data_IF_505143685710
#
_entry.id   IF_505143685710
#
_cell.length_a   1.000
_cell.length_b   1.000
_cell.length_c   1.000
_cell.angle_alpha   90.00
_cell.angle_beta   90.00
_cell.angle_gamma   90.00
#
_symmetry.space_group_name_H-M   'P 1'
#
loop_
_entity.id
_entity.type
_entity.pdbx_description
1 polymer ?
#
# COMPACT_ATOMS: atom_id res chain seq x y z
N UNK A 1 -21.38 -2.80 14.25
CA UNK A 1 -20.03 -2.71 14.41
C UNK A 1 -19.13 -2.19 13.60
N UNK A 2 -17.95 -1.14 13.85
CA UNK A 2 -17.22 -0.46 12.77
C UNK A 2 -16.93 -0.87 11.64
N UNK A 3 -16.46 -0.55 10.28
CA UNK A 3 -15.64 -1.19 9.60
C UNK A 3 -14.18 -1.14 9.80
N UNK A 4 -13.27 -1.82 9.54
CA UNK A 4 -11.80 -2.40 9.88
C UNK A 4 -11.19 -1.94 8.89
N UNK A 5 -10.26 -1.42 9.81
CA UNK A 5 -8.89 -0.82 8.52
C UNK A 5 -8.67 -1.08 7.36
N UNK A 6 -9.02 -2.72 7.05
CA UNK A 6 -8.56 -3.45 6.17
C UNK A 6 -9.92 -3.01 5.01
N UNK A 7 -10.99 -2.75 5.35
CA UNK A 7 -12.14 -2.83 4.75
C UNK A 7 -12.14 -1.25 4.24
N UNK A 8 -12.17 -0.19 4.96
CA UNK A 8 -12.16 1.01 4.78
C UNK A 8 -11.01 1.17 3.38
N UNK A 9 -9.64 0.90 3.69
CA UNK A 9 -8.81 1.14 2.55
C UNK A 9 -8.70 0.59 1.59
N UNK A 10 -9.41 -0.94 1.47
CA UNK A 10 -9.83 -1.32 -0.05
C UNK A 10 -11.21 -0.54 0.07
N UNK A 11 -12.12 -0.08 0.40
CA UNK A 11 -13.07 0.78 -0.36
C UNK A 11 -12.47 2.38 -0.30
N UNK A 12 -11.69 2.55 -0.04
CA UNK A 12 -10.97 4.07 -0.72
C UNK A 12 -10.41 3.93 -1.88
N UNK A 13 -9.58 2.56 -1.49
CA UNK A 13 -8.53 2.55 -2.76
C UNK A 13 -9.56 1.76 -4.08
N UNK A 14 -10.61 0.75 -3.80
CA UNK A 14 -11.38 0.55 -5.24
C UNK A 14 -12.56 2.17 -5.88
N UNK A 15 -12.62 2.56 -4.51
CA UNK A 15 -13.62 4.07 -5.49
C UNK A 15 -12.89 5.08 -5.98
N UNK A 16 -11.48 5.37 -5.29
CA UNK A 16 -10.72 6.16 -5.47
C UNK A 16 -9.81 6.09 -6.65
N UNK A 17 -9.61 4.78 -7.13
CA UNK A 17 -8.35 4.16 -7.73
C UNK A 17 -7.01 4.57 -7.03
N UNK A 18 -6.72 4.30 -6.23
CA UNK A 18 -5.58 4.70 -5.59
C UNK A 18 -5.35 3.21 -5.02
N UNK A 19 -3.23 3.48 -4.51
CA UNK A 19 -2.68 2.52 -3.59
C UNK A 19 -2.36 2.97 -2.08
N UNK A 20 -3.21 2.95 -1.20
CA UNK A 20 -2.87 3.35 0.31
C UNK A 20 -2.69 2.27 0.64
N UNK A 21 -1.59 2.15 1.70
CA UNK A 21 -1.68 0.78 2.34
C UNK A 21 -1.70 1.11 3.93
N UNK A 22 -1.81 2.33 4.26
CA UNK A 22 -1.53 2.95 5.50
C UNK A 22 -2.81 4.03 5.24
N UNK A 23 -3.57 3.70 6.68
CA UNK A 23 -4.74 5.24 6.91
C UNK A 23 -4.63 6.31 7.22
N UNK A 24 -3.30 6.52 7.59
CA UNK A 24 -2.76 7.66 8.00
C UNK A 24 -2.13 8.67 6.44
N UNK A 25 -2.46 7.61 5.05
CA UNK A 25 -2.29 8.28 3.80
C UNK A 25 -3.83 9.09 3.34
N UNK A 26 -4.59 8.71 3.94
CA UNK A 26 -5.87 9.16 3.74
C UNK A 26 -6.20 10.53 4.64
N UNK A 27 -4.93 11.37 5.31
CA UNK A 27 -5.02 12.69 5.70
C UNK A 27 -4.29 13.25 4.16
N UNK A 28 -4.39 12.98 3.53
CA UNK A 28 -3.96 13.73 2.22
C UNK A 28 -4.76 14.72 1.56
N UNK A 29 -6.56 14.22 1.84
CA UNK A 29 -7.61 14.69 1.36
C UNK A 29 -7.51 14.90 0.16
N UNK A 30 -8.60 14.00 -0.48
CA UNK A 30 -8.65 13.79 -1.98
C UNK A 30 -9.77 14.29 -2.87
N UNK A 31 -10.58 15.41 -2.28
CA UNK A 31 -12.09 15.73 -2.55
C UNK A 31 -12.32 16.98 -3.21
N UNK A 32 -11.35 17.37 -3.88
CA UNK A 32 -11.70 18.25 -4.74
C UNK A 32 -10.10 18.16 -5.61
N UNK A 33 -10.51 17.46 -6.88
CA UNK A 33 -9.10 17.30 -7.45
C UNK A 33 -8.74 17.80 -8.70
N UNK A 34 -9.33 19.22 -8.54
CA UNK A 34 -8.54 20.20 -9.75
C UNK A 34 -7.85 21.08 -8.59
N UNK A 35 -8.34 21.34 -7.48
CA UNK A 35 -7.38 22.67 -6.70
C UNK A 35 -6.36 22.10 -5.46
N UNK A 36 -6.84 20.95 -5.18
CA UNK A 36 -5.92 19.41 -4.22
C UNK A 36 -4.47 19.56 -4.99
N UNK A 37 -3.74 19.94 -4.20
CA UNK A 37 -1.98 19.32 -4.43
C UNK A 37 -1.97 18.25 -3.80
N UNK A 38 -1.75 17.60 -4.97
CA UNK A 38 -1.57 15.72 -4.50
C UNK A 38 0.20 15.71 -4.45
N UNK A 39 0.96 16.29 -4.94
CA UNK A 39 2.79 16.31 -4.79
C UNK A 39 3.09 16.95 -3.30
N UNK A 40 2.28 17.12 -2.35
CA UNK A 40 2.37 17.76 -1.32
C UNK A 40 3.20 16.68 -0.13
N UNK A 41 4.28 17.37 0.33
CA UNK A 41 5.34 16.50 1.06
C UNK A 41 5.13 17.45 2.45
N UNK A 42 4.54 18.32 2.82
CA UNK A 42 5.15 19.20 4.45
C UNK A 42 3.66 19.03 4.59
N UNK A 43 3.81 19.11 5.66
CA UNK A 43 2.14 18.93 6.70
C UNK A 43 1.42 20.30 6.36
N UNK A 44 2.18 21.64 6.43
CA UNK A 44 1.43 23.01 6.14
C UNK A 44 0.70 23.11 4.66
N UNK A 45 1.03 22.17 3.66
CA UNK A 45 0.85 22.55 2.62
C UNK A 45 -1.40 21.28 2.62
N UNK A 46 -1.01 20.57 3.26
CA UNK A 46 -2.32 19.93 3.88
C UNK A 46 -3.08 20.90 4.46
N UNK A 47 -3.30 22.13 4.68
CA UNK A 47 -4.10 23.27 5.50
C UNK A 47 -5.38 23.95 3.91
N UNK A 48 -4.16 23.93 3.33
CA UNK A 48 -4.69 24.53 1.52
C UNK A 48 -5.63 23.40 1.14
N UNK A 49 -5.35 21.84 1.44
CA UNK A 49 -6.23 20.55 0.84
C UNK A 49 -7.76 20.81 1.91
N UNK A 50 -7.76 21.21 3.29
CA UNK A 50 -8.26 20.83 3.86
C UNK A 50 -9.89 22.16 3.74
N UNK A 51 -8.64 23.34 3.95
CA UNK A 51 -9.73 24.58 3.37
C UNK A 51 -10.92 24.24 2.25
N UNK A 52 -10.33 23.47 0.93
CA UNK A 52 -10.81 23.10 0.31
C UNK A 52 -12.19 22.01 -0.08
N UNK A 53 -11.93 21.32 1.37
CA UNK A 53 -12.89 20.30 1.88
C UNK A 53 -13.95 21.06 3.02
N UNK A 54 -13.33 21.72 3.54
CA UNK A 54 -14.84 22.27 4.61
C UNK A 54 -15.76 23.21 3.80
N UNK A 55 -14.94 24.54 2.87
CA UNK A 55 -15.79 24.80 1.68
C UNK A 55 -16.65 23.82 0.72
N UNK A 56 -16.23 22.63 0.54
CA UNK A 56 -17.71 21.76 -0.18
C UNK A 56 -18.18 21.58 0.65
N UNK A 57 -18.11 21.00 2.75
CA UNK A 57 -18.84 20.93 3.31
C UNK A 57 -19.89 21.77 3.42
N UNK A 58 -19.89 23.07 3.60
CA UNK A 58 -20.62 24.22 3.96
C UNK A 58 -21.42 24.73 2.75
N UNK A 59 -21.00 24.22 1.25
CA UNK A 59 -21.85 24.30 0.19
C UNK A 59 -22.83 23.17 0.39
N UNK A 60 -22.82 22.45 0.70
CA UNK A 60 -23.05 20.94 1.08
C UNK A 60 -24.05 20.69 1.78
N UNK A 61 -23.97 21.82 3.35
CA UNK A 61 -24.82 21.99 4.11
C UNK A 61 -24.48 20.71 5.50
N UNK A 62 -23.39 20.53 5.34
CA UNK A 62 -22.93 19.12 6.36
C UNK A 62 -22.20 19.99 7.29
N UNK A 63 -23.21 19.38 8.29
CA UNK A 63 -22.86 19.82 9.86
C UNK A 63 -21.48 19.32 10.42
N UNK A 64 -20.67 18.45 9.76
CA UNK A 64 -19.63 17.81 10.16
C UNK A 64 -18.34 18.87 10.40
N UNK A 65 -17.96 19.48 11.68
CA UNK A 65 -17.05 19.85 11.99
C UNK A 65 -15.52 18.95 11.30
N UNK A 66 -14.63 19.38 10.61
CA UNK A 66 -13.38 18.32 10.24
C UNK A 66 -12.38 18.97 11.18
N UNK A 67 -11.55 18.05 11.71
CA UNK A 67 -10.84 18.40 12.63
C UNK A 67 -9.50 18.48 12.26
N UNK A 68 -9.03 19.59 11.10
CA UNK A 68 -7.61 20.12 10.52
C UNK A 68 -6.58 19.80 11.17
N UNK A 69 -6.17 20.36 12.53
CA UNK A 69 -4.92 20.18 12.90
C UNK A 69 -4.66 19.02 13.22
N UNK A 70 -5.63 17.83 13.58
CA UNK A 70 -5.59 16.73 14.16
C UNK A 70 -5.10 15.97 12.72
N UNK A 71 -5.96 16.09 11.71
CA UNK A 71 -5.57 15.39 10.16
C UNK A 71 -4.39 15.48 9.50
N UNK A 72 -4.03 16.51 9.66
CA UNK A 72 -2.84 17.42 9.09
C UNK A 72 -1.43 16.33 9.42
N UNK A 73 -1.67 15.91 10.77
CA UNK A 73 -0.11 15.23 11.64
C UNK A 73 -0.34 13.82 10.84
N UNK A 74 -1.49 13.25 9.73
CA UNK A 74 -1.88 11.98 9.58
C UNK A 74 -1.46 10.86 10.96
N UNK A 75 -2.27 10.89 12.45
CA UNK A 75 -2.00 9.95 13.13
C UNK A 75 -2.87 9.47 12.57
N UNK A 76 -2.92 8.14 13.30
CA UNK A 76 -3.61 6.79 12.97
C UNK A 76 -5.09 6.97 13.39
N UNK A 77 -5.22 7.17 14.44
CA UNK A 77 -6.58 7.29 15.20
C UNK A 77 -7.38 8.25 14.47
N UNK A 78 -7.26 9.45 14.24
CA UNK A 78 -7.69 10.44 13.72
C UNK A 78 -8.21 10.20 12.35
N UNK A 79 -7.15 9.85 11.66
CA UNK A 79 -7.76 9.60 10.24
C UNK A 79 -8.84 8.34 9.96
N UNK A 80 -8.58 7.16 11.21
CA UNK A 80 -9.18 6.13 10.97
C UNK A 80 -10.85 6.92 11.60
N UNK A 81 -10.82 7.42 12.37
CA UNK A 81 -12.25 7.90 12.84
C UNK A 81 -12.95 9.21 11.84
N UNK A 82 -11.82 9.72 11.10
CA UNK A 82 -12.98 10.81 10.17
C UNK A 82 -13.24 9.11 8.99
N UNK A 83 -11.86 8.40 8.48
CA UNK A 83 -12.86 7.38 7.34
C UNK A 83 -13.76 6.93 7.45
N UNK A 84 -13.68 6.56 9.17
CA UNK A 84 -15.06 5.54 9.37
C UNK A 84 -16.14 6.31 9.09
N UNK A 85 -16.19 7.39 9.75
CA UNK A 85 -17.41 8.87 9.88
C UNK A 85 -17.82 8.87 7.92
N UNK A 86 -16.78 9.59 7.09
CA UNK A 86 -16.89 9.83 6.01
C UNK A 86 -17.49 8.17 5.15
N UNK A 87 -17.01 7.13 5.57
CA UNK A 87 -17.53 5.88 4.69
C UNK A 87 -19.13 5.81 5.27
N UNK A 88 -19.50 6.32 6.31
CA UNK A 88 -21.35 6.22 7.33
C UNK A 88 -21.87 7.20 6.19
N UNK A 89 -21.38 8.49 5.76
CA UNK A 89 -21.79 9.51 5.34
C UNK A 89 -21.90 8.97 3.79
N UNK A 90 -20.82 8.39 2.93
CA UNK A 90 -20.98 7.48 1.75
C UNK A 90 -22.15 6.85 1.71
N UNK A 91 -22.35 5.77 2.16
CA UNK A 91 -23.31 4.47 2.49
C UNK A 91 -24.49 5.42 2.73
N UNK A 92 -25.21 6.03 3.23
CA UNK A 92 -25.89 6.89 3.70
C UNK A 92 -26.36 8.13 2.46
N UNK A 93 -25.13 8.60 1.49
CA UNK A 93 -25.97 9.96 1.03
C UNK A 93 -25.35 9.66 -0.88
N UNK A 94 -24.69 8.20 -1.29
CA UNK A 94 -24.24 8.18 -2.48
C UNK A 94 -25.65 7.49 -3.42
N UNK A 95 -26.06 8.39 -4.03
CA UNK A 95 -27.32 7.99 -5.21
C UNK A 95 -26.96 6.71 -5.71
N UNK A 96 -26.03 6.39 -5.77
CA UNK A 96 -25.64 5.36 -6.87
C UNK A 96 -25.39 6.26 -8.45
N UNK A 97 -24.66 5.73 -9.02
CA UNK A 97 -23.47 5.82 -10.61
C UNK A 97 -22.01 5.52 -10.42
N UNK A 98 -21.34 5.47 -11.70
CA UNK A 98 -20.08 5.36 -11.92
C UNK A 98 -19.60 7.08 -11.73
N UNK A 99 -17.77 6.35 -10.53
CA UNK A 99 -16.98 7.83 -10.52
C UNK A 99 -16.10 7.13 -11.29
N UNK A 100 -15.45 8.06 -12.18
CA UNK A 100 -14.08 7.76 -12.45
C UNK A 100 -13.11 9.00 -11.72
N UNK A 101 -12.23 8.49 -10.95
CA UNK A 101 -11.62 9.25 -9.88
C UNK A 101 -10.23 9.97 -11.11
N UNK A 102 -10.01 8.83 -11.66
CA UNK A 102 -8.40 9.02 -12.08
C UNK A 102 -8.44 10.01 -13.55
N UNK A 103 -9.67 10.25 -14.06
CA UNK A 103 -9.45 11.08 -15.10
C UNK A 103 -10.33 12.63 -14.60
N UNK A 104 -10.58 12.60 -13.16
CA UNK A 104 -10.80 13.51 -12.45
C UNK A 104 -9.86 14.12 -11.99
N UNK A 105 -8.61 13.62 -11.47
CA UNK A 105 -7.05 13.93 -11.29
C UNK A 105 -6.09 14.43 -12.22
N UNK A 106 -6.76 14.30 -13.80
CA UNK A 106 -6.08 14.47 -15.05
C UNK A 106 -4.69 13.61 -14.74
N UNK A 107 -4.78 12.94 -14.11
CA UNK A 107 -3.36 12.19 -14.31
C UNK A 107 -2.16 13.12 -12.67
N UNK A 108 -2.80 13.84 -12.15
CA UNK A 108 -2.34 14.17 -10.96
C UNK A 108 -2.89 13.69 -9.31
N UNK A 109 -1.80 12.37 -9.22
CA UNK A 109 -1.89 11.18 -7.98
C UNK A 109 -1.08 10.61 -8.08
N UNK A 110 -1.13 9.43 -7.01
CA UNK A 110 0.11 8.62 -6.81
C UNK A 110 0.57 7.83 -7.68
N UNK A 111 1.21 8.10 -8.66
CA UNK A 111 1.65 6.76 -9.88
C UNK A 111 2.01 5.41 -9.72
N UNK A 112 0.74 4.68 -9.47
CA UNK A 112 0.37 3.53 -8.91
C UNK A 112 0.00 2.65 -10.10
N UNK A 113 -0.56 2.74 -11.35
CA UNK A 113 -1.33 2.17 -12.06
C UNK A 113 -1.09 1.93 -13.56
N UNK A 114 -0.89 0.66 -14.41
CA UNK A 114 -0.91 0.06 -15.13
C UNK A 114 -2.36 0.70 -15.58
N UNK A 115 -2.66 1.41 -16.55
CA UNK A 115 -3.92 1.32 -17.13
C UNK A 115 -3.72 0.93 -18.71
N UNK A 116 -4.01 -0.95 -18.77
CA UNK A 116 -4.00 -1.54 -19.58
C UNK A 116 -5.34 -0.90 -20.64
N UNK A 117 -4.89 -0.06 -21.82
CA UNK A 117 -5.76 0.58 -22.68
C UNK A 117 -6.00 -0.44 -24.11
N UNK A 118 -6.98 -0.62 -23.91
CA UNK A 118 -7.40 -1.74 -24.92
C UNK A 118 -7.29 -0.37 -26.15
N UNK A 119 -7.01 -0.49 -27.25
CA UNK A 119 -6.97 -0.07 -28.70
C UNK A 119 -7.90 0.73 -29.04
N UNK A 120 -7.68 1.51 -30.35
CA UNK A 120 -8.30 2.46 -30.77
C UNK A 120 -8.70 3.97 -31.33
N UNK A 121 -7.35 3.51 -32.78
CA UNK A 121 -7.57 4.15 -33.70
C UNK A 121 -7.14 6.22 -33.35
N UNK A 122 -6.44 6.73 -33.69
CA UNK A 122 -6.21 8.40 -34.20
C UNK A 122 -7.05 8.99 -35.57
N UNK A 123 -8.05 9.48 -35.65
CA UNK A 123 -8.41 10.10 -36.48
C UNK A 123 -7.83 11.43 -37.26
N UNK A 124 -7.50 10.95 -37.58
CA UNK A 124 -6.64 12.12 -38.79
C UNK A 124 -7.76 13.76 -38.76
N UNK A 125 -6.79 14.59 -38.64
CA UNK A 125 -7.56 15.96 -39.10
C UNK A 125 -6.93 16.52 -40.44
N UNK A 126 -7.08 16.60 -41.70
CA UNK A 126 -6.30 16.93 -42.64
C UNK A 126 -6.28 18.77 -42.38
N UNK A 127 -4.89 18.94 -43.45
CA UNK A 127 -4.72 20.62 -43.30
C UNK A 127 -4.90 20.81 -45.15
N UNK A 128 -5.61 20.94 -45.73
CA UNK A 128 -5.31 21.30 -47.24
C UNK A 128 -4.89 22.73 -47.58
N UNK A 129 -4.49 23.43 -48.43
CA UNK A 129 -3.36 23.49 -49.28
C UNK A 129 -3.32 25.33 -49.28
N UNK A 130 -1.74 25.62 -49.60
CA UNK A 130 -1.14 26.79 -50.39
C UNK A 130 -0.48 26.52 -51.57
N UNK A 131 -1.05 27.26 -52.28
CA UNK A 131 0.16 27.09 -53.58
C UNK A 131 1.42 27.89 -53.92
N UNK A 132 2.37 27.61 -54.69
CA UNK A 132 2.59 28.22 -55.86
C UNK A 132 3.95 27.77 -56.05
N UNK A 133 4.38 27.76 -57.19
CA UNK A 133 5.57 27.90 -58.14
C UNK A 133 6.66 28.83 -57.95
N UNK A 134 8.15 29.02 -58.28
CA UNK A 134 9.00 27.80 -59.09
C UNK A 134 10.02 28.64 -59.48
N UNK A 135 11.41 28.23 -59.80
CA UNK A 135 12.41 29.16 -60.14
C UNK A 135 13.65 28.40 -59.58
N UNK A 136 14.75 27.98 -59.95
CA UNK A 136 16.06 27.17 -60.31
C UNK A 136 16.81 28.93 -59.93
N UNK A 137 17.98 28.33 -60.09
CA UNK A 137 19.44 28.02 -59.48
C UNK A 137 20.60 28.53 -58.80
N UNK A 138 21.37 27.76 -58.03
CA UNK A 138 23.05 28.01 -57.92
C UNK A 138 23.11 29.09 -57.05
N UNK A 139 24.56 28.99 -56.33
CA UNK A 139 25.55 28.06 -55.90
C UNK A 139 26.12 28.92 -54.83
N UNK A 140 26.57 28.18 -53.33
CA UNK A 140 28.34 28.12 -53.49
C UNK A 140 28.38 27.13 -52.02
N UNK A 141 29.45 26.56 -51.88
CA UNK A 141 29.68 25.66 -51.00
C UNK A 141 30.20 26.43 -49.36
N UNK A 142 29.93 25.53 -48.64
CA UNK A 142 30.90 25.57 -47.03
C UNK A 142 31.04 24.63 -46.09
N UNK A 143 31.54 23.62 -46.65
CA UNK A 143 31.91 22.57 -45.45
C UNK A 143 32.18 23.03 -43.96
N UNK A 144 31.61 22.17 -42.80
CA UNK A 144 32.05 21.98 -41.74
C UNK A 144 31.49 21.06 -40.98
N UNK A 145 32.43 19.86 -41.11
CA UNK A 145 32.61 18.52 -40.30
C UNK A 145 31.44 18.35 -38.82
N UNK A 146 30.72 17.27 -38.83
CA UNK A 146 30.23 17.32 -37.52
C UNK A 146 29.25 15.86 -37.24
N UNK A 147 29.37 14.77 -37.00
CA UNK A 147 29.11 13.39 -36.77
C UNK A 147 28.11 13.51 -35.72
N UNK A 148 27.07 12.66 -35.80
CA UNK A 148 26.54 11.46 -34.83
C UNK A 148 25.95 12.06 -33.49
N UNK A 149 24.49 11.52 -34.20
CA UNK A 149 23.08 11.27 -32.39
C UNK A 149 23.00 12.16 -32.03
N UNK A 150 21.61 12.18 -31.74
CA UNK A 150 20.78 12.47 -30.70
C UNK A 150 19.27 11.78 -30.25
N UNK A 151 19.90 10.13 -30.13
CA UNK A 151 19.28 9.31 -30.06
C UNK A 151 19.37 9.32 -28.31
N UNK A 152 20.20 10.02 -27.34
CA UNK A 152 20.54 9.74 -26.17
C UNK A 152 19.32 10.26 -25.39
N UNK A 153 18.70 10.88 -25.57
CA UNK A 153 17.21 11.08 -24.72
C UNK A 153 16.89 10.21 -24.47
N UNK A 154 16.35 9.04 -24.99
CA UNK A 154 15.56 7.68 -24.89
C UNK A 154 16.39 6.76 -23.45
N UNK A 155 17.97 6.74 -23.86
CA UNK A 155 18.90 5.72 -22.79
C UNK A 155 18.57 6.64 -21.52
N UNK A 156 18.78 7.63 -20.99
CA UNK A 156 18.86 8.52 -19.72
C UNK A 156 17.69 8.24 -18.90
N UNK A 157 16.55 8.04 -19.76
CA UNK A 157 14.99 7.88 -19.54
C UNK A 157 14.49 6.68 -19.11
N UNK A 158 15.36 5.84 -19.70
CA UNK A 158 15.25 4.03 -19.55
C UNK A 158 15.89 3.79 -18.23
N UNK A 159 17.13 3.93 -18.04
CA UNK A 159 18.45 4.49 -16.62
C UNK A 159 17.64 4.82 -15.80
N UNK A 160 16.59 5.92 -15.31
CA UNK A 160 16.49 6.67 -14.51
C UNK A 160 15.01 5.93 -14.18
N UNK A 161 14.18 4.91 -14.99
CA UNK A 161 12.93 3.85 -14.90
C UNK A 161 13.41 3.03 -13.65
N UNK A 162 14.49 2.35 -14.45
CA UNK A 162 15.15 0.95 -14.12
C UNK A 162 15.72 1.83 -12.37
N UNK A 163 16.55 2.28 -12.28
CA UNK A 163 16.93 2.91 -10.68
C UNK A 163 15.76 3.13 -9.89
N UNK A 164 14.54 4.16 -10.92
CA UNK A 164 13.26 4.23 -9.49
C UNK A 164 12.81 3.04 -8.97
N UNK A 165 12.73 1.71 -10.41
CA UNK A 165 12.37 0.23 -9.89
C UNK A 165 13.29 -0.33 -8.56
N UNK A 166 14.53 -0.45 -8.83
CA UNK A 166 15.32 -0.91 -7.80
C UNK A 166 14.48 -0.50 -6.57
N UNK A 167 14.46 1.13 -6.80
CA UNK A 167 14.51 2.12 -5.16
C UNK A 167 13.23 1.09 -4.20
N UNK A 168 12.01 1.15 -5.32
CA UNK A 168 10.94 1.15 -4.95
C UNK A 168 11.04 -0.80 -4.58
N UNK A 169 11.90 -1.60 -5.39
CA UNK A 169 11.89 -2.94 -4.94
C UNK A 169 12.29 -2.78 -3.68
N UNK A 170 13.53 -2.33 -3.45
CA UNK A 170 14.43 -2.23 -2.36
C UNK A 170 13.51 -1.43 -0.93
N UNK A 171 12.61 -0.66 -1.10
CA UNK A 171 11.41 -0.16 0.34
C UNK A 171 11.05 -1.53 -0.03
N UNK A 172 10.34 -2.38 -0.69
CA UNK A 172 9.40 -3.37 -0.25
C UNK A 172 10.02 -4.37 0.22
N UNK A 173 11.31 -4.83 -0.19
CA UNK A 173 12.46 -5.30 0.62
C UNK A 173 12.35 -5.42 1.89
N UNK A 174 13.08 -4.01 2.13
CA UNK A 174 13.25 -3.23 3.49
C UNK A 174 11.51 -3.64 4.23
N UNK A 175 10.71 -3.14 3.63
CA UNK A 175 8.98 -3.31 4.73
C UNK A 175 8.99 -4.21 4.76
N UNK A 176 8.99 -5.39 4.15
CA UNK A 176 8.84 -7.28 4.15
C UNK A 176 9.85 -7.46 5.51
N UNK A 177 11.10 -7.40 5.29
CA UNK A 177 12.39 -7.75 6.10
C UNK A 177 11.41 -7.30 7.45
N UNK A 178 10.88 -6.21 8.07
CA UNK A 178 10.44 -5.83 9.35
C UNK A 178 9.40 -6.41 9.44
N UNK A 179 8.79 -6.56 8.51
CA UNK A 179 7.24 -7.52 8.44
C UNK A 179 7.65 -8.51 9.09
N UNK A 180 8.49 -9.28 8.57
CA UNK A 180 8.49 -10.73 9.25
C UNK A 180 9.44 -10.80 10.44
N UNK A 181 10.49 -9.86 10.48
CA UNK A 181 10.92 -9.93 12.11
C UNK A 181 10.22 -9.24 13.25
N UNK A 182 9.03 -8.90 12.93
CA UNK A 182 8.00 -8.00 13.98
C UNK A 182 7.03 -9.57 14.13
N UNK A 183 6.75 -10.71 12.88
CA UNK A 183 6.09 -11.59 12.77
C UNK A 183 6.52 -12.54 13.83
N UNK A 184 7.95 -12.74 13.26
CA UNK A 184 9.34 -13.94 14.26
C UNK A 184 9.30 -13.85 15.78
N UNK A 185 9.23 -12.29 16.25
CA UNK A 185 9.24 -12.11 17.79
C UNK A 185 7.64 -12.59 18.02
N UNK A 186 6.87 -12.18 16.98
CA UNK A 186 5.16 -12.78 17.63
C UNK A 186 5.06 -14.41 17.85
N UNK A 187 5.58 -15.11 17.00
CA UNK A 187 6.19 -16.33 16.48
C UNK A 187 6.71 -16.68 18.20
N UNK A 188 7.66 -16.01 18.04
CA UNK A 188 8.40 -16.91 19.19
C UNK A 188 8.04 -16.32 20.52
N UNK A 189 7.14 -15.15 20.90
CA UNK A 189 6.49 -14.72 22.09
C UNK A 189 5.90 -15.77 22.54
N UNK A 190 4.90 -15.85 21.77
CA UNK A 190 3.51 -17.30 21.55
C UNK A 190 4.41 -18.35 21.89
N UNK A 191 4.68 -18.52 21.34
CA UNK A 191 5.66 -20.21 21.26
C UNK A 191 6.23 -20.22 23.03
N UNK A 192 7.25 -19.88 23.34
CA UNK A 192 7.47 -19.45 24.72
C UNK A 192 6.97 -19.64 25.50
N UNK A 193 5.07 -18.73 25.15
CA UNK A 193 4.19 -18.72 26.25
C UNK A 193 3.25 -20.36 26.35
N UNK A 194 3.50 -21.24 24.94
CA UNK A 194 2.90 -22.71 25.16
C UNK A 194 3.68 -23.09 26.04
N UNK A 195 5.23 -22.83 25.25
CA UNK A 195 6.23 -23.94 25.96
C UNK A 195 5.99 -23.95 27.80
N UNK A 196 6.26 -22.37 28.27
CA UNK A 196 5.78 -22.62 29.46
C UNK A 196 4.79 -23.41 29.84
N UNK A 197 3.30 -22.91 29.33
CA UNK A 197 2.20 -23.57 29.76
C UNK A 197 2.41 -25.23 29.50
N UNK A 198 3.03 -25.80 28.64
CA UNK A 198 3.25 -27.37 28.48
C UNK A 198 3.90 -27.91 30.00
N UNK A 199 5.19 -27.19 29.81
CA UNK A 199 5.75 -27.47 31.19
C UNK A 199 4.91 -27.82 32.70
N UNK A 200 4.41 -26.29 32.96
CA UNK A 200 3.46 -27.08 33.65
C UNK A 200 2.41 -28.05 33.94
N UNK A 201 1.94 -28.13 32.50
CA UNK A 201 0.97 -29.25 32.61
C UNK A 201 1.54 -30.45 32.58
N UNK A 202 3.07 -30.66 32.26
CA UNK A 202 3.59 -32.04 31.94
C UNK A 202 4.29 -31.72 33.83
N UNK A 203 4.27 -31.49 34.48
CA UNK A 203 4.92 -31.23 35.88
C UNK A 203 3.59 -31.77 36.77
N UNK A 204 2.53 -31.12 36.42
CA UNK A 204 1.07 -31.40 37.61
C UNK A 204 1.11 -32.62 37.14
N UNK A 205 0.95 -33.21 35.84
CA UNK A 205 0.05 -34.51 35.76
C UNK A 205 1.14 -35.39 36.05
N UNK A 206 2.60 -35.53 36.28
CA UNK A 206 3.52 -36.29 36.85
C UNK A 206 2.83 -36.28 38.27
N UNK A 207 3.02 -34.96 39.27
CA UNK A 207 2.77 -34.73 40.11
C UNK A 207 1.09 -36.26 40.85
N UNK A 208 0.42 -35.69 39.59
CA UNK A 208 -1.03 -36.52 40.14
C UNK A 208 -1.01 -38.01 39.87
N UNK A 209 -0.09 -38.33 39.16
CA UNK A 209 -0.02 -39.89 39.27
C UNK A 209 0.57 -40.14 40.13
N UNK A 210 1.16 -39.50 41.03
CA UNK A 210 1.77 -40.14 42.55
C UNK A 210 1.28 -39.97 43.44
N UNK A 211 -0.06 -39.27 43.56
CA UNK A 211 -0.81 -38.76 44.56
C UNK A 211 -2.27 -39.84 44.44
N UNK A 212 -2.49 -40.30 43.31
CA UNK A 212 -3.86 -41.06 43.29
C UNK A 212 -4.76 -39.80 43.11
N UNK A 213 -4.71 -38.96 43.16
CA UNK A 213 -5.91 -38.02 42.99
C UNK A 213 -6.64 -37.46 41.58
N UNK A 214 -7.48 -37.96 41.02
CA UNK A 214 -8.06 -38.20 39.52
C UNK A 214 -8.95 -36.99 39.02
N UNK A 215 -9.18 -36.14 39.79
CA UNK A 215 -9.88 -34.85 39.65
C UNK A 215 -9.79 -33.77 38.68
N UNK A 216 -8.11 -33.95 38.71
CA UNK A 216 -7.93 -32.25 37.39
C UNK A 216 -7.40 -32.73 36.41
N UNK A 217 -7.15 -34.20 36.54
CA UNK A 217 -6.10 -35.31 35.16
C UNK A 217 -6.87 -35.08 34.09
N UNK A 218 -8.28 -35.09 33.83
CA UNK A 218 -9.27 -34.86 32.74
C UNK A 218 -8.89 -33.13 31.88
N UNK A 219 -8.65 -32.13 32.83
CA UNK A 219 -8.50 -30.73 32.33
C UNK A 219 -7.18 -30.94 31.44
N UNK A 220 -6.65 -31.23 32.31
CA UNK A 220 -4.83 -31.15 31.94
C UNK A 220 -4.56 -32.05 30.48
N UNK A 221 -5.22 -33.40 30.43
CA UNK A 221 -5.41 -34.16 29.20
C UNK A 221 -5.70 -33.47 27.73
N UNK A 222 -6.95 -32.77 28.25
CA UNK A 222 -7.66 -31.31 27.38
C UNK A 222 -6.51 -30.62 26.72
N UNK A 223 -5.66 -29.75 27.91
CA UNK A 223 -4.95 -28.89 27.39
C UNK A 223 -3.90 -29.36 26.61
N UNK A 224 -3.21 -30.57 27.16
CA UNK A 224 -2.93 -31.47 26.32
C UNK A 224 -2.63 -32.18 24.74
N UNK A 225 -4.09 -32.19 24.78
CA UNK A 225 -4.54 -32.50 23.06
C UNK A 225 -4.88 -31.36 22.50
N UNK A 226 -5.02 -30.18 22.96
CA UNK A 226 -4.60 -28.94 22.06
C UNK A 226 -3.38 -28.65 21.76
N UNK A 227 -2.10 -28.51 22.77
CA UNK A 227 -1.01 -28.31 22.48
C UNK A 227 -0.13 -28.85 21.68
N UNK A 228 -0.66 -30.25 21.27
CA UNK A 228 0.08 -31.59 20.61
C UNK A 228 -1.07 -31.28 19.17
N UNK A 229 -2.24 -30.70 19.08
CA UNK A 229 -2.71 -30.55 17.93
C UNK A 229 -2.31 -30.16 16.29
N UNK A 230 -1.95 -30.89 15.44
CA UNK A 230 -1.85 -30.27 14.48
C UNK A 230 -2.86 -30.25 13.22
N UNK A 231 -3.02 -29.27 12.59
CA UNK A 231 -3.30 -28.89 11.71
C UNK A 231 -2.89 -29.57 9.94
N UNK A 232 -3.91 -29.82 9.05
CA UNK A 232 -3.59 -30.77 8.01
C UNK A 232 -3.01 -29.91 7.17
N UNK A 233 -1.49 -30.17 7.17
CA UNK A 233 -0.54 -29.48 6.66
C UNK A 233 0.85 -29.00 7.23
N UNK A 234 0.50 -28.87 9.02
CA UNK A 234 1.86 -28.96 10.06
C UNK A 234 1.68 -30.02 10.83
N UNK A 235 3.20 -30.60 9.52
CA UNK A 235 4.07 -31.83 10.54
C UNK A 235 4.61 -31.45 11.68
N UNK A 236 4.48 -31.78 12.85
CA UNK A 236 5.88 -31.45 13.78
C UNK A 236 7.09 -32.58 13.32
N UNK A 237 8.32 -31.91 12.97
CA UNK A 237 9.40 -32.30 12.96
C UNK A 237 9.78 -33.22 14.11
N UNK A 238 10.21 -34.07 13.59
CA UNK A 238 10.12 -35.58 15.01
C UNK A 238 11.37 -34.78 16.00
N UNK A 239 11.40 -35.30 17.44
CA UNK A 239 11.80 -34.49 17.91
C UNK A 239 13.33 -34.97 17.44
N UNK A 240 14.49 -34.21 17.34
CA UNK A 240 15.74 -34.26 17.12
C UNK A 240 16.40 -33.74 15.99
N UNK A 241 15.46 -33.19 14.90
CA UNK A 241 15.86 -32.08 13.80
C UNK A 241 16.11 -30.37 14.56
N UNK A 242 17.15 -29.91 14.96
CA UNK A 242 17.51 -28.95 15.37
C UNK A 242 17.05 -28.45 14.03
N UNK A 243 16.42 -27.56 13.91
CA UNK A 243 16.06 -26.70 12.24
C UNK A 243 17.48 -26.27 12.26
N UNK A 244 18.23 -26.34 11.45
CA UNK A 244 19.63 -26.49 10.87
C UNK A 244 19.85 -24.69 10.50
N UNK A 245 19.51 -23.88 10.88
CA UNK A 245 20.20 -22.01 10.96
C UNK A 245 20.95 -22.74 9.62
N UNK A 246 20.12 -22.10 8.33
CA UNK A 246 20.91 -21.77 6.82
C UNK A 246 21.50 -21.22 7.29
N UNK A 247 22.77 -20.38 7.84
CA UNK A 247 22.95 -19.41 7.46
C UNK A 247 23.39 -19.61 6.00
N UNK A 248 22.61 -18.90 5.82
CA UNK A 248 23.31 -18.06 3.63
C UNK A 248 24.40 -17.67 4.19
N UNK A 249 25.66 -18.13 4.17
CA UNK A 249 26.72 -17.34 4.14
C UNK A 249 26.77 -16.49 2.67
N UNK A 250 26.72 -15.61 3.41
CA UNK A 250 26.83 -14.23 2.48
C UNK A 250 28.50 -13.83 1.70
N UNK A 251 28.73 -15.11 1.30
CA UNK A 251 30.04 -14.72 0.47
C UNK A 251 29.81 -15.55 -1.31
N UNK A 252 29.45 -14.70 -1.69
CA UNK A 252 30.54 -15.14 -3.02
C UNK A 252 30.23 -13.56 -4.03
N UNK A 253 31.28 -13.06 -4.61
CA UNK A 253 31.29 -11.95 -5.65
C UNK A 253 30.50 -11.09 -6.52
#
# INVERSE_FOLDING_TARGET
MGESRTELLAWLNHNLQLNYTKIEQAGTVDVHMTKVKFDTKHEYEYVGNYKILQSSFDKHKIDKVIPVDRLMKCKFQDNLEFVQWLKRFWDQNYPGGTYDAATRRKGGGPKGGVVARSGGTPTARKSAPSAAAGGAARSASRNTSGRVSSSSASANAMDNHSSSMIIQLNKQLSELKMTVDGLEKERDFYFGKLRDIEIIVQEQMEALEQEHDHLEVPVLKEIQAILYSTEDGFEVPPEGEEAATEEFDDETF
#
